data_IF_214514377387
#
_entry.id   IF_214514377387
#
_cell.length_a   1.000
_cell.length_b   1.000
_cell.length_c   1.000
_cell.angle_alpha   90.00
_cell.angle_beta   90.00
_cell.angle_gamma   90.00
#
_symmetry.space_group_name_H-M   'P 1'
#
loop_
_entity.id
_entity.type
_entity.pdbx_description
1 polymer ?
#
# COMPACT_ATOMS: atom_id res chain seq x y z
N UNK A 1 4.96 12.16 8.02
CA UNK A 1 4.96 12.83 7.34
C UNK A 1 4.18 13.30 6.64
N UNK A 2 3.11 14.15 6.74
CA UNK A 2 1.59 14.51 6.64
C UNK A 2 1.01 13.75 5.25
N UNK A 3 1.81 13.88 4.17
CA UNK A 3 1.80 13.31 2.84
C UNK A 3 1.76 11.61 2.95
N UNK A 4 2.06 11.05 3.94
CA UNK A 4 1.93 9.07 4.16
C UNK A 4 0.74 9.43 4.76
N UNK A 5 0.61 10.07 5.60
CA UNK A 5 -1.06 10.26 6.67
C UNK A 5 -2.18 10.61 5.49
N UNK A 6 -1.79 11.64 4.62
CA UNK A 6 -2.82 11.46 3.34
C UNK A 6 -3.06 10.41 2.74
N UNK A 7 -2.60 9.72 2.16
CA UNK A 7 -2.42 8.48 1.88
C UNK A 7 -3.06 7.65 2.36
N UNK A 8 -2.68 7.40 3.72
CA UNK A 8 -3.49 6.40 4.64
C UNK A 8 -4.74 6.55 4.69
N UNK A 9 -5.04 7.79 4.82
CA UNK A 9 -6.71 7.92 4.84
C UNK A 9 -7.09 8.18 3.78
N UNK A 10 -6.48 8.16 2.35
CA UNK A 10 -7.13 7.68 1.03
C UNK A 10 -7.60 6.69 1.15
N UNK A 11 -7.00 5.99 1.57
CA UNK A 11 -7.05 4.39 1.49
C UNK A 11 -8.24 3.89 2.84
N UNK A 12 -7.82 4.20 4.32
CA UNK A 12 -8.92 4.25 4.86
C UNK A 12 -10.82 4.57 4.74
N UNK A 13 -10.72 5.88 4.48
CA UNK A 13 -11.95 6.70 3.89
C UNK A 13 -12.57 5.70 2.53
N UNK A 14 -11.77 5.71 1.53
CA UNK A 14 -11.80 4.93 0.37
C UNK A 14 -12.32 3.03 0.85
N UNK A 15 -11.77 2.60 1.79
CA UNK A 15 -12.48 1.20 2.08
C UNK A 15 -13.92 1.42 2.81
N UNK A 16 -13.67 2.15 3.86
CA UNK A 16 -15.93 2.88 4.48
C UNK A 16 -16.35 2.79 2.99
N UNK A 17 -16.33 3.84 2.10
CA UNK A 17 -16.95 4.61 1.47
C UNK A 17 -17.46 3.31 0.03
N UNK A 18 -16.71 2.13 0.08
CA UNK A 18 -16.29 0.94 -1.20
C UNK A 18 -17.06 0.11 -0.40
N UNK A 19 -16.96 -0.41 0.94
CA UNK A 19 -17.46 -1.48 1.42
C UNK A 19 -16.41 -2.84 1.39
N UNK A 20 -15.25 -1.95 1.18
CA UNK A 20 -13.59 -3.29 0.68
C UNK A 20 -12.78 -2.74 1.17
N UNK A 21 -12.22 -3.36 2.34
CA UNK A 21 -10.95 -3.24 2.87
C UNK A 21 -9.79 -3.23 2.16
N UNK A 22 -9.31 -2.13 1.93
CA UNK A 22 -7.43 -2.22 1.64
C UNK A 22 -6.79 -3.07 2.43
N UNK A 23 -7.07 -3.18 3.98
CA UNK A 23 -6.08 -3.78 4.57
C UNK A 23 -6.52 -5.48 5.15
N UNK A 24 -6.40 -6.12 4.18
CA UNK A 24 -6.57 -7.58 4.10
C UNK A 24 -5.95 -8.47 5.38
N UNK A 25 -4.66 -7.93 5.66
CA UNK A 25 -4.05 -8.10 7.00
C UNK A 25 -4.98 -8.22 8.17
N UNK A 26 -5.59 -7.02 8.59
CA UNK A 26 -6.78 -7.02 9.57
C UNK A 26 -7.32 -8.48 9.88
N UNK A 27 -8.19 -8.76 10.97
CA UNK A 27 -8.97 -9.37 11.03
C UNK A 27 -9.06 -11.11 10.20
N UNK A 28 -7.54 -10.99 10.09
CA UNK A 28 -7.44 -12.71 9.26
C UNK A 28 -8.23 -12.68 8.26
N UNK A 29 -8.69 -11.65 7.07
CA UNK A 29 -9.89 -11.90 6.44
C UNK A 29 -9.30 -12.86 5.41
N UNK A 30 -8.18 -13.40 4.78
CA UNK A 30 -7.28 -13.81 3.86
C UNK A 30 -7.28 -14.90 3.87
N UNK A 31 -6.74 -15.47 5.39
CA UNK A 31 -6.81 -16.38 6.32
C UNK A 31 -8.50 -17.21 6.10
N UNK A 32 -9.00 -16.47 6.75
CA UNK A 32 -10.52 -16.94 6.91
C UNK A 32 -11.10 -17.38 5.41
N UNK A 33 -10.77 -16.52 4.59
CA UNK A 33 -11.34 -16.70 3.21
C UNK A 33 -11.18 -17.58 2.38
N UNK A 34 -9.44 -17.91 2.57
CA UNK A 34 -8.58 -19.09 1.78
C UNK A 34 -8.88 -20.24 2.42
N UNK A 35 -9.25 -20.53 4.07
CA UNK A 35 -10.27 -21.95 3.88
C UNK A 35 -11.28 -22.10 4.23
N UNK A 36 -11.83 -21.27 4.20
CA UNK A 36 -13.49 -21.23 4.08
C UNK A 36 -13.61 -21.47 2.44
N UNK A 37 -13.03 -21.45 1.12
CA UNK A 37 -13.04 -22.06 0.28
C UNK A 37 -12.29 -23.03 0.18
N UNK A 38 -12.28 -23.82 1.34
CA UNK A 38 -11.31 -25.50 1.26
C UNK A 38 -10.17 -25.53 0.88
N UNK A 39 -9.43 -24.56 0.66
CA UNK A 39 -8.09 -24.41 0.87
C UNK A 39 -7.36 -25.48 2.13
N UNK A 40 -6.08 -26.15 1.90
CA UNK A 40 -5.09 -26.53 2.91
C UNK A 40 -3.91 -26.38 3.16
N UNK A 41 -3.34 -26.73 4.44
CA UNK A 41 -2.16 -26.48 4.25
C UNK A 41 -1.60 -25.00 4.14
N UNK A 42 -2.66 -23.69 4.33
CA UNK A 42 -2.37 -22.94 4.24
C UNK A 42 -1.41 -21.81 5.08
N UNK A 43 -0.49 -20.74 4.32
CA UNK A 43 0.85 -20.73 4.87
C UNK A 43 0.85 -19.26 4.57
N UNK A 44 0.81 -18.31 5.44
CA UNK A 44 0.89 -17.34 5.65
C UNK A 44 2.53 -16.32 6.42
N UNK A 45 2.88 -15.23 5.71
CA UNK A 45 3.66 -14.66 5.68
C UNK A 45 3.11 -12.78 5.46
N UNK A 46 4.31 -12.13 6.56
CA UNK A 46 3.82 -10.95 6.31
C UNK A 46 5.57 -10.19 6.07
N UNK A 47 5.86 -9.70 5.13
CA UNK A 47 6.96 -9.14 4.51
C UNK A 47 7.06 -7.33 4.62
N UNK A 48 8.11 -7.24 5.02
CA UNK A 48 8.08 -5.53 5.23
C UNK A 48 8.76 -4.86 3.70
N UNK A 49 7.90 -4.46 2.76
CA UNK A 49 8.22 -3.91 1.29
C UNK A 49 8.86 -2.52 2.29
N UNK A 50 10.11 -2.20 2.34
CA UNK A 50 10.69 -0.76 2.20
C UNK A 50 10.35 -0.03 0.93
N UNK A 51 10.15 1.41 1.18
CA UNK A 51 9.78 2.02 -0.08
C UNK A 51 11.46 3.33 0.15
N UNK A 52 11.85 3.21 -0.92
CA UNK A 52 13.35 3.41 -0.89
C UNK A 52 14.57 3.21 -0.19
N UNK A 53 15.84 4.00 -0.61
CA UNK A 53 16.73 2.74 -0.34
C UNK A 53 17.79 3.79 1.38
N UNK A 54 16.72 3.30 2.29
CA UNK A 54 17.02 3.83 4.17
C UNK A 54 17.64 2.89 4.80
N UNK A 55 17.38 1.38 3.75
CA UNK A 55 17.86 -0.22 4.60
C UNK A 55 19.13 -0.13 4.14
N UNK A 56 20.28 -0.47 5.36
CA UNK A 56 21.62 -1.05 5.15
C UNK A 56 21.49 -2.46 4.77
N UNK A 57 20.32 -3.32 4.64
CA UNK A 57 20.28 -5.06 4.15
C UNK A 57 20.36 -4.32 2.34
N UNK A 58 21.38 -4.75 2.25
CA UNK A 58 21.40 -4.72 0.25
C UNK A 58 20.49 -5.40 -0.56
N UNK A 59 19.81 -6.48 0.01
CA UNK A 59 18.07 -6.57 -0.82
C UNK A 59 17.33 -6.06 -0.51
N UNK A 60 16.57 -5.72 0.34
CA UNK A 60 16.05 -4.51 0.87
C UNK A 60 16.25 -3.39 0.08
N UNK A 61 17.28 -3.03 -0.14
CA UNK A 61 18.01 -1.47 -0.54
C UNK A 61 17.31 -1.55 -1.90
N UNK A 62 17.27 -2.71 -2.41
CA UNK A 62 17.16 -2.77 -4.11
C UNK A 62 16.17 -2.91 -4.36
N UNK A 63 14.92 -3.71 -3.47
CA UNK A 63 13.73 -3.80 -3.66
C UNK A 63 13.23 -2.54 -3.37
N UNK A 64 13.40 -1.94 -1.66
CA UNK A 64 13.10 -0.39 -1.81
C UNK A 64 13.12 0.91 -3.32
N UNK A 65 14.65 0.64 -3.37
CA UNK A 65 14.52 1.51 -4.58
C UNK A 65 13.39 1.05 -6.22
N UNK A 66 13.18 0.19 -6.28
CA UNK A 66 12.18 -0.53 -7.46
C UNK A 66 10.61 -0.22 -7.08
N UNK A 67 10.26 0.00 -5.53
CA UNK A 67 9.43 0.24 -5.11
C UNK A 67 9.13 2.35 -5.30
N UNK A 68 10.50 2.65 -5.08
CA UNK A 68 10.17 3.97 -5.12
C UNK A 68 10.21 4.28 -6.29
N UNK A 69 10.87 3.69 -7.31
CA UNK A 69 10.68 4.00 -9.24
C UNK A 69 8.85 3.79 -9.11
N UNK A 70 8.79 2.03 -8.93
CA UNK A 70 7.21 2.12 -8.73
C UNK A 70 6.07 2.88 -8.62
N UNK A 71 6.24 3.72 -7.34
CA UNK A 71 5.27 4.75 -6.88
C UNK A 71 5.36 5.64 -7.58
N UNK A 72 6.67 6.44 -8.23
CA UNK A 72 6.96 7.40 -8.58
C UNK A 72 6.86 7.81 -10.35
N UNK A 73 6.34 6.88 -10.67
CA UNK A 73 6.25 6.50 -11.95
C UNK A 73 4.80 6.28 -12.43
N UNK A 74 4.12 5.62 -11.50
CA UNK A 74 2.60 5.44 -11.30
C UNK A 74 1.63 6.37 -10.46
N UNK A 75 2.11 6.98 -9.08
CA UNK A 75 1.63 7.64 -8.19
C UNK A 75 -0.20 8.15 -8.60
N UNK A 76 -0.38 8.46 -9.65
CA UNK A 76 -1.37 9.09 -9.95
C UNK A 76 -2.65 7.99 -10.44
N UNK A 77 -2.19 6.60 -10.88
CA UNK A 77 -2.68 5.95 -11.58
C UNK A 77 -3.11 4.68 -9.96
N UNK A 78 -2.90 4.77 -9.14
CA UNK A 78 -2.96 4.86 -7.58
C UNK A 78 -4.00 5.45 -6.81
N UNK A 79 -4.08 6.25 -7.09
CA UNK A 79 -4.68 7.79 -6.08
C UNK A 79 -6.07 8.42 -6.88
N UNK A 80 -5.65 8.68 -8.57
CA UNK A 80 -6.67 9.23 -9.20
C UNK A 80 -8.07 8.86 -8.59
N UNK A 81 -8.35 7.58 -8.85
CA UNK A 81 -10.03 7.19 -8.95
C UNK A 81 -10.53 6.97 -7.68
N UNK A 82 -9.28 7.04 -6.49
CA UNK A 82 -10.05 7.08 -4.99
C UNK A 82 -10.23 8.80 -4.47
N UNK A 83 -9.39 9.53 -4.94
CA UNK A 83 -9.36 10.50 -4.55
C UNK A 83 -10.72 11.60 -5.67
N UNK A 84 -11.11 11.07 -6.76
CA UNK A 84 -11.64 11.95 -7.62
C UNK A 84 -13.42 11.51 -7.72
N UNK A 85 -13.35 9.73 -7.71
CA UNK A 85 -14.32 8.83 -8.03
C UNK A 85 -15.31 8.91 -6.85
N UNK A 86 -14.37 8.11 -6.05
CA UNK A 86 -15.24 7.26 -4.75
C UNK A 86 -14.78 8.63 -3.65
N UNK A 87 -14.24 9.58 -2.76
CA UNK A 87 -14.04 10.66 -2.22
C UNK A 87 -14.74 11.59 -2.45
N UNK A 88 -14.37 11.68 -3.89
CA UNK A 88 -15.07 13.42 -4.31
C UNK A 88 -14.36 14.52 -3.09
N UNK A 89 -13.09 14.08 -2.68
CA UNK A 89 -12.15 15.17 -2.75
C UNK A 89 -12.33 16.40 -3.76
N UNK A 90 -11.91 17.20 -2.99
CA UNK A 90 -11.26 18.86 -3.99
C UNK A 90 -10.72 18.54 -5.02
N UNK A 91 -10.65 18.62 -6.38
CA UNK A 91 -9.70 18.59 -7.13
C UNK A 91 -8.37 19.39 -7.45
N UNK A 92 -8.48 20.61 -6.90
CA UNK A 92 -7.20 21.73 -6.53
C UNK A 92 -6.36 20.93 -5.77
N UNK A 93 -6.83 20.45 -5.17
CA UNK A 93 -6.18 20.00 -3.06
C UNK A 93 -5.00 18.78 -4.42
N UNK A 94 -5.66 17.81 -5.41
CA UNK A 94 -5.13 16.90 -5.93
C UNK A 94 -3.37 16.90 -6.03
N UNK A 95 -3.15 17.77 -7.09
CA UNK A 95 -1.64 18.24 -7.43
C UNK A 95 -0.55 18.34 -6.36
N UNK A 96 -1.07 18.73 -5.11
CA UNK A 96 -0.61 19.16 -4.03
C UNK A 96 -0.30 18.40 -3.31
N UNK A 97 -1.21 16.85 -3.31
CA UNK A 97 -1.26 16.06 -2.87
C UNK A 97 -0.29 15.09 -3.75
N UNK A 98 0.04 14.77 -4.78
CA UNK A 98 0.65 14.09 -5.91
C UNK A 98 2.20 14.87 -5.91
N UNK A 99 2.56 15.89 -5.45
CA UNK A 99 3.75 16.76 -5.06
C UNK A 99 4.63 16.69 -3.84
N UNK A 100 3.57 16.27 -2.68
CA UNK A 100 3.69 15.91 -1.42
C UNK A 100 4.29 14.94 -1.36
N UNK A 101 3.56 13.76 -1.80
CA UNK A 101 4.16 12.27 -2.03
C UNK A 101 5.09 12.49 -2.52
N UNK A 102 5.39 12.63 -4.13
CA UNK A 102 6.36 12.25 -4.95
C UNK A 102 8.31 12.81 -3.80
N UNK A 103 7.95 13.90 -3.34
CA UNK A 103 9.11 14.50 -2.45
C UNK A 103 9.38 13.62 -1.15
N UNK A 104 7.99 12.93 -0.65
CA UNK A 104 8.31 11.99 0.60
C UNK A 104 9.02 10.59 0.49
N UNK A 105 8.34 9.95 -1.13
CA UNK A 105 8.75 8.63 -1.54
C UNK A 105 10.15 9.31 -2.10
N UNK A 106 10.99 10.11 -2.39
CA UNK A 106 12.33 10.66 -2.85
C UNK A 106 13.05 10.78 -1.79
N UNK A 107 12.32 11.07 -0.83
CA UNK A 107 13.31 11.77 0.88
C UNK A 107 14.09 10.33 1.56
N UNK A 108 15.41 10.30 1.23
CA UNK A 108 16.07 9.59 2.38
C UNK A 108 16.29 9.82 4.28
N UNK A 109 15.13 10.35 4.35
CA UNK A 109 14.53 10.45 5.65
C UNK A 109 13.70 9.95 5.95
N UNK A 110 12.58 9.85 5.22
CA UNK A 110 11.58 9.13 5.60
C UNK A 110 11.73 7.80 5.50
N UNK A 111 11.99 6.28 6.60
CA UNK A 111 11.97 5.62 6.33
C UNK A 111 10.29 4.38 6.28
N UNK A 112 9.94 5.55 4.92
CA UNK A 112 8.63 4.29 5.09
C UNK A 112 8.44 3.28 4.08
N UNK A 113 7.43 2.17 4.56
CA UNK A 113 7.60 0.81 4.41
C UNK A 113 6.19 0.50 3.97
N UNK A 114 5.95 -0.57 3.47
CA UNK A 114 4.76 -0.97 3.44
C UNK A 114 4.50 -2.60 3.69
N UNK A 115 3.70 -2.92 4.75
CA UNK A 115 3.42 -4.44 5.16
C UNK A 115 2.29 -5.18 4.00
N UNK A 116 2.91 -5.84 3.28
CA UNK A 116 2.67 -7.65 2.97
C UNK A 116 2.45 -8.27 3.30
N UNK A 117 1.09 -9.16 3.65
CA UNK A 117 0.84 -10.31 3.89
C UNK A 117 1.21 -11.21 2.52
N UNK A 118 1.47 -12.01 2.75
CA UNK A 118 1.65 -13.34 1.46
C UNK A 118 0.37 -14.81 2.22
N UNK A 119 -0.31 -15.24 1.50
CA UNK A 119 -0.83 -15.66 1.72
C UNK A 119 -0.90 -17.25 0.50
N UNK A 120 -0.56 -18.37 0.96
CA UNK A 120 -0.41 -19.11 -0.34
C UNK A 120 -0.91 -20.58 0.49
N UNK A 121 -1.60 -21.77 -0.48
CA UNK A 121 -2.39 -22.69 0.01
C UNK A 121 -2.91 -24.11 -0.86
N UNK A 122 -2.67 -25.02 -0.41
CA UNK A 122 -2.78 -26.34 -1.11
C UNK A 122 -4.40 -26.48 -1.52
N UNK A 123 -4.92 -26.65 -2.77
CA UNK A 123 -6.21 -26.91 -3.35
C UNK A 123 -6.30 -28.33 -3.14
N UNK A 124 -7.27 -29.04 -2.20
CA UNK A 124 -7.35 -30.56 -2.22
C UNK A 124 -7.54 -31.56 -3.42
#
# INVERSE_FOLDING_TARGET
EPALQKWADLYEKGSAATGRTFFLQQEALQERSITEAGFTDVRIFDYKLPVGGWTSNRKLFELGEYVSLTLENDLEGYTLYMWHNVLNWPREEYPQFLAAMRKAICSRRVHGYMMVRYVYARKP
#
